data_IF_452513645290
#
_entry.id   IF_452513645290
#
_cell.length_a   1.000
_cell.length_b   1.000
_cell.length_c   1.000
_cell.angle_alpha   90.00
_cell.angle_beta   90.00
_cell.angle_gamma   90.00
#
_symmetry.space_group_name_H-M   'P 1'
#
loop_
_entity.id
_entity.type
_entity.pdbx_description
1 polymer ?
#
# COMPACT_ATOMS: atom_id res chain seq x y z
N UNK A 1 -6.60 22.81 -18.59
CA UNK A 1 -6.52 21.32 -18.23
C UNK A 1 -7.22 20.73 -18.60
N UNK A 2 -7.31 19.92 -20.14
CA UNK A 2 -8.25 19.19 -20.77
C UNK A 2 -8.98 17.66 -19.65
N UNK A 3 -9.93 17.59 -19.35
CA UNK A 3 -10.34 16.62 -18.38
C UNK A 3 -9.56 15.06 -19.04
N UNK A 4 -9.32 14.85 -20.16
CA UNK A 4 -8.01 13.81 -20.70
C UNK A 4 -7.18 13.75 -19.81
N UNK A 5 -6.15 14.92 -19.80
CA UNK A 5 -4.85 14.94 -19.24
C UNK A 5 -4.76 14.94 -17.64
N UNK A 6 -6.02 15.21 -17.27
CA UNK A 6 -6.22 14.90 -15.53
C UNK A 6 -6.36 13.14 -15.49
N UNK A 7 -7.28 12.33 -16.18
CA UNK A 7 -7.35 11.22 -16.05
C UNK A 7 -5.67 10.29 -16.45
N UNK A 8 -5.77 10.83 -17.42
CA UNK A 8 -3.74 9.71 -17.80
C UNK A 8 -2.97 10.56 -16.52
N UNK A 9 -2.87 11.38 -15.91
CA UNK A 9 -1.95 11.39 -14.55
C UNK A 9 -2.16 10.87 -13.82
N UNK A 10 -3.56 10.72 -13.59
CA UNK A 10 -4.16 10.45 -12.62
C UNK A 10 -3.81 8.77 -12.30
N UNK A 11 -4.64 7.99 -13.83
CA UNK A 11 -4.13 6.59 -14.24
C UNK A 11 -2.35 6.40 -14.21
N UNK A 12 -1.67 7.17 -14.26
CA UNK A 12 0.40 7.08 -14.07
C UNK A 12 0.51 7.16 -13.26
N UNK A 13 -0.02 8.08 -12.27
CA UNK A 13 0.17 7.84 -10.74
C UNK A 13 -0.08 6.46 -10.23
N UNK A 14 -1.61 6.10 -9.95
CA UNK A 14 -2.08 4.22 -9.82
C UNK A 14 -1.07 3.71 -9.76
N UNK A 15 -0.55 3.79 -11.37
CA UNK A 15 0.53 2.42 -12.00
C UNK A 15 1.75 2.57 -11.05
N UNK A 16 2.37 3.87 -10.67
CA UNK A 16 3.72 4.19 -10.04
C UNK A 16 3.57 3.51 -8.37
N UNK A 17 2.52 4.34 -8.26
CA UNK A 17 2.15 3.75 -6.36
C UNK A 17 2.08 2.56 -6.75
N UNK A 18 1.16 1.56 -7.41
CA UNK A 18 0.80 0.58 -7.29
C UNK A 18 2.64 -0.90 -7.22
N UNK A 19 3.08 0.12 -8.88
CA UNK A 19 4.60 -0.43 -8.87
C UNK A 19 5.55 -0.26 -7.69
N UNK A 20 5.64 0.43 -6.74
CA UNK A 20 6.46 1.04 -5.83
C UNK A 20 6.15 0.35 -5.02
N UNK A 21 4.79 0.09 -4.13
CA UNK A 21 4.30 -0.60 -3.47
C UNK A 21 4.13 -2.01 -3.17
N UNK A 22 4.43 -2.61 -4.67
CA UNK A 22 4.66 -3.96 -5.22
C UNK A 22 6.25 -4.13 -5.21
N UNK A 23 7.27 -3.03 -5.37
CA UNK A 23 8.53 -3.52 -5.34
C UNK A 23 9.09 -3.30 -4.11
N UNK A 24 8.48 -2.48 -3.29
CA UNK A 24 9.18 -2.58 -1.87
C UNK A 24 8.34 -3.75 -0.97
N UNK A 25 7.31 -4.14 -1.19
CA UNK A 25 7.00 -5.48 -0.48
C UNK A 25 7.73 -6.53 -1.07
N UNK A 26 7.97 -7.15 -2.38
CA UNK A 26 9.23 -7.74 -2.49
C UNK A 26 10.46 -7.78 -2.06
N UNK A 27 11.09 -6.44 -2.19
CA UNK A 27 11.95 -6.30 -1.69
C UNK A 27 11.97 -6.55 -0.11
N UNK A 28 11.16 -6.21 1.01
CA UNK A 28 11.09 -6.46 2.04
C UNK A 28 10.34 -7.93 2.33
N UNK A 29 10.39 -8.64 1.30
CA UNK A 29 9.66 -10.26 1.78
C UNK A 29 10.69 -10.80 0.31
N UNK A 30 11.74 -10.18 0.01
CA UNK A 30 12.91 -11.28 -0.70
C UNK A 30 13.58 -12.15 0.47
N UNK A 31 13.41 -12.25 1.41
CA UNK A 31 13.86 -13.35 2.07
C UNK A 31 12.67 -14.58 2.24
N UNK A 32 13.00 -15.39 1.78
CA UNK A 32 12.10 -17.07 1.62
C UNK A 32 11.18 -16.97 2.77
N UNK A 33 10.73 -16.12 3.08
CA UNK A 33 9.40 -16.29 4.27
C UNK A 33 8.41 -17.34 3.62
N UNK A 34 8.36 -18.55 4.28
CA UNK A 34 7.52 -19.15 4.14
C UNK A 34 5.78 -18.71 4.14
N UNK A 35 5.17 -19.37 3.51
CA UNK A 35 3.89 -18.54 3.65
C UNK A 35 2.95 -18.35 4.63
N UNK A 36 2.82 -18.90 5.77
CA UNK A 36 2.72 -18.27 7.24
C UNK A 36 3.02 -17.11 7.84
N UNK A 37 4.26 -16.87 7.70
CA UNK A 37 4.91 -15.67 7.84
C UNK A 37 4.23 -14.51 7.20
N UNK A 38 4.16 -14.29 5.90
CA UNK A 38 3.29 -13.60 5.46
C UNK A 38 2.13 -12.71 5.96
N UNK A 39 1.36 -13.95 6.12
CA UNK A 39 0.40 -13.51 7.03
C UNK A 39 0.46 -12.98 8.22
N UNK A 40 1.46 -13.25 9.05
CA UNK A 40 2.04 -12.61 10.21
C UNK A 40 2.00 -10.94 10.05
N UNK A 41 3.22 -11.09 9.19
CA UNK A 41 3.30 -9.74 8.90
C UNK A 41 2.25 -8.85 8.42
N UNK A 42 1.46 -9.18 7.51
CA UNK A 42 -0.04 -8.51 7.12
C UNK A 42 -0.57 -8.77 8.28
N UNK A 43 -1.04 -9.57 9.26
CA UNK A 43 -1.74 -9.01 10.82
C UNK A 43 -1.14 -7.82 11.43
N UNK A 44 0.46 -7.87 11.48
CA UNK A 44 0.93 -7.14 12.75
C UNK A 44 1.23 -5.96 11.84
N UNK A 45 1.23 -5.26 10.36
CA UNK A 45 1.66 -4.35 10.06
C UNK A 45 -0.34 -4.00 10.10
N UNK A 46 -1.17 -4.38 9.91
CA UNK A 46 -2.72 -4.20 9.89
C UNK A 46 -3.04 -3.64 11.45
N UNK A 47 -2.80 -4.19 12.34
CA UNK A 47 -2.82 -3.25 13.68
C UNK A 47 -2.01 -1.59 13.96
N UNK A 48 -0.89 -1.39 13.38
CA UNK A 48 -0.72 -0.05 13.73
C UNK A 48 -1.27 0.70 12.05
N UNK A 49 -1.54 0.04 10.67
CA UNK A 49 -2.54 0.68 10.34
C UNK A 49 -4.29 1.05 10.46
N UNK A 50 -4.28 0.40 11.05
CA UNK A 50 -5.96 0.13 11.81
C UNK A 50 -5.65 1.66 13.03
N UNK A 51 -4.36 1.48 13.64
CA UNK A 51 -4.63 2.97 14.76
C UNK A 51 -4.01 4.16 14.23
N UNK A 52 -3.54 4.26 13.22
CA UNK A 52 -3.25 5.16 12.26
C UNK A 52 -4.83 6.07 11.62
N UNK A 53 -5.49 4.71 10.91
CA UNK A 53 -6.49 5.46 10.57
C UNK A 53 -7.77 5.80 11.53
N UNK A 54 -7.79 5.00 12.88
CA UNK A 54 -8.20 5.69 14.04
C UNK A 54 -7.79 7.53 13.95
N UNK A 55 -7.01 7.33 14.23
CA UNK A 55 -6.35 8.22 14.22
C UNK A 55 -6.01 9.64 13.30
N UNK A 56 -6.23 9.44 12.12
CA UNK A 56 -6.49 10.30 11.32
C UNK A 56 -7.97 10.38 10.55
N UNK A 57 -8.32 9.37 10.85
CA UNK A 57 -10.08 9.16 10.19
C UNK A 57 -10.79 10.07 10.92
N UNK A 58 -12.33 10.08 10.74
CA UNK A 58 -13.29 10.93 11.21
C UNK A 58 -13.77 10.38 12.67
N UNK A 59 -12.96 11.67 13.98
CA UNK A 59 -13.96 11.12 14.93
C UNK A 59 -15.34 11.47 15.39
N UNK A 60 -15.75 10.19 14.78
CA UNK A 60 -17.36 10.59 15.76
C UNK A 60 -17.50 10.96 17.54
#
# INVERSE_FOLDING_TARGET
MSIWQRLIITFVAMLVVSFVVGYVCNAAFSFILPNYVSGVIGGFTALPVWEFLRRVGPSE
#
